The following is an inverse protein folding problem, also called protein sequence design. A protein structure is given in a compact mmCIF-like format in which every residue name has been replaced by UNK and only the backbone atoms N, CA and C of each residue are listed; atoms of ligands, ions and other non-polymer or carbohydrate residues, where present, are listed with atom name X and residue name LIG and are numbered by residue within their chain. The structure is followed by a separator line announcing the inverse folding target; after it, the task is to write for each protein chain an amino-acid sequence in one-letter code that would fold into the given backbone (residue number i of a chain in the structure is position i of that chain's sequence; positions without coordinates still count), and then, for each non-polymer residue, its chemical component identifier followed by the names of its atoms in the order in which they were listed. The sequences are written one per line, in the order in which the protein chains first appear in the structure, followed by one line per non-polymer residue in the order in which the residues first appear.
data_IF_995891265372
#
_entry.id   IF_995891265372
#
_cell.length_a   1.000
_cell.length_b   1.000
_cell.length_c   1.000
_cell.angle_alpha   90.00
_cell.angle_beta   90.00
_cell.angle_gamma   90.00
#
_symmetry.space_group_name_H-M   'P 1'
#
loop_
_entity.id
_entity.type
_entity.pdbx_description
1 polymer ?
#
# COMPACT_ATOMS: atom_id res chain seq x y z
N UNK A 1 2.39 -2.90 -2.42
CA UNK A 1 1.60 -1.85 -2.39
C UNK A 1 1.26 -0.86 -2.94
N UNK A 2 0.61 -0.34 -3.51
CA UNK A 2 0.27 1.09 -3.49
C UNK A 2 -1.09 2.00 -3.06
N UNK A 3 -0.66 2.96 -2.99
CA UNK A 3 -1.80 3.74 -1.98
C UNK A 3 -1.53 5.18 -1.71
N UNK A 4 -2.12 6.19 -1.74
CA UNK A 4 -1.74 7.81 -1.38
C UNK A 4 -1.64 7.88 -0.21
N UNK A 5 -0.52 8.70 0.10
CA UNK A 5 -0.12 9.22 1.47
C UNK A 5 -0.23 8.14 2.60
N UNK A 6 0.18 7.09 2.74
CA UNK A 6 -0.32 5.78 3.39
C UNK A 6 1.01 5.29 3.93
N UNK A 7 2.32 5.79 2.88
CA UNK A 7 3.38 4.56 3.89
C UNK A 7 4.30 5.82 3.92
N UNK A 8 5.23 5.32 5.49
CA UNK A 8 6.20 6.22 5.55
C UNK A 8 7.20 4.98 6.53
N UNK A 9 8.30 5.17 6.88
CA UNK A 9 9.37 3.89 6.97
C UNK A 9 8.83 3.20 8.53
N UNK A 10 8.47 4.35 9.22
CA UNK A 10 7.95 2.90 10.61
C UNK A 10 6.37 1.79 10.00
N UNK A 11 5.57 2.59 9.20
CA UNK A 11 4.47 1.94 9.27
C UNK A 11 4.96 0.92 7.88
N UNK A 12 6.14 1.16 7.10
CA UNK A 12 6.55 0.26 6.12
C UNK A 12 6.90 -0.88 6.78
N UNK A 13 7.59 -1.17 7.96
CA UNK A 13 8.36 -2.13 8.84
C UNK A 13 6.98 -3.06 9.22
N UNK A 14 6.06 -2.03 9.86
CA UNK A 14 4.70 -2.81 10.29
C UNK A 14 4.23 -3.45 9.43
N UNK A 15 4.32 -3.02 8.29
CA UNK A 15 3.22 -3.26 7.04
C UNK A 15 3.67 -4.77 6.54
N UNK A 16 4.94 -4.27 6.34
CA UNK A 16 5.64 -5.83 5.70
C UNK A 16 5.60 -7.09 6.76
N UNK A 17 5.96 -6.93 7.78
CA UNK A 17 5.53 -8.07 8.79
C UNK A 17 4.10 -8.90 8.74
N UNK A 18 2.97 -7.80 9.20
CA UNK A 18 2.16 -8.31 8.64
C UNK A 18 1.55 -9.14 7.37
N UNK A 19 1.98 -8.24 6.10
CA UNK A 19 1.67 -9.20 5.08
C UNK A 19 2.67 -10.28 4.69
N UNK A 20 3.85 -10.22 5.19
CA UNK A 20 4.39 -11.21 4.83
C UNK A 20 3.80 -12.98 6.37
N UNK A 21 3.81 -12.22 6.93
CA UNK A 21 2.77 -13.46 8.08
C UNK A 21 1.36 -14.24 7.31
N UNK A 22 0.58 -13.07 6.98
CA UNK A 22 -0.57 -13.31 6.21
C UNK A 22 0.15 -14.04 4.87
N UNK A 23 0.85 -14.03 3.81
CA UNK A 23 1.04 -14.76 2.97
C UNK A 23 1.88 -16.05 2.92
N UNK A 24 2.87 -16.01 4.45
CA UNK A 24 3.05 -17.26 4.69
C UNK A 24 1.83 -18.43 5.44
N UNK A 25 0.62 -17.75 6.23
CA UNK A 25 -0.16 -18.47 6.62
C UNK A 25 -1.01 -19.20 5.53
N UNK A 26 -1.43 -18.36 4.28
CA UNK A 26 -2.75 -18.53 3.45
C UNK A 26 -1.77 -19.31 2.34
N UNK A 27 -0.13 -19.28 2.31
CA UNK A 27 0.17 -19.60 0.76
C UNK A 27 1.60 -21.27 1.26
N UNK A 28 1.51 -21.03 2.30
CA UNK A 28 2.86 -21.43 3.21
C UNK A 28 3.94 -21.16 2.55
N UNK A 29 4.60 -19.61 1.98
CA UNK A 29 5.57 -19.14 1.12
C UNK A 29 5.99 -18.51 2.61
N UNK A 30 7.33 -18.83 2.63
CA UNK A 30 8.22 -18.36 3.81
C UNK A 30 8.73 -17.08 4.11
N UNK A 31 8.64 -16.45 5.34
CA UNK A 31 8.34 -14.87 4.75
C UNK A 31 9.63 -13.96 4.62
N UNK A 32 11.07 -14.43 4.55
CA UNK A 32 12.04 -14.02 3.89
C UNK A 32 12.31 -13.96 2.69
N UNK A 33 11.27 -14.77 1.71
CA UNK A 33 10.83 -14.73 0.29
C UNK A 33 10.05 -13.81 -0.14
N UNK A 34 9.59 -12.97 0.93
CA UNK A 34 8.40 -12.27 0.19
C UNK A 34 9.11 -10.77 0.26
N UNK A 35 9.38 -10.54 -0.52
CA UNK A 35 9.80 -8.64 -1.08
C UNK A 35 8.42 -7.62 -1.08
N UNK A 36 8.32 -6.74 -0.87
CA UNK A 36 7.03 -6.16 -0.46
C UNK A 36 7.73 -4.77 -1.06
N UNK A 37 7.24 -4.22 -2.04
CA UNK A 37 7.70 -2.66 -2.31
C UNK A 37 6.36 -2.14 -1.96
N UNK A 38 6.73 -0.77 -0.83
CA UNK A 38 5.53 0.29 -0.97
C UNK A 38 5.92 1.63 -1.62
N UNK A 39 4.39 1.94 -2.49
CA UNK A 39 4.55 3.40 -3.14
C UNK A 39 3.45 4.11 -2.70
N UNK A 40 3.67 5.10 -2.51
CA UNK A 40 2.88 6.50 -2.37
C UNK A 40 2.65 6.96 -3.91
N UNK A 41 1.34 7.04 -3.85
CA UNK A 41 1.04 7.88 -5.59
C UNK A 41 0.46 9.02 -4.85
N UNK A 42 1.03 9.91 -6.22
CA UNK A 42 0.43 11.00 -6.66
C UNK A 42 -1.02 11.41 -6.91
N UNK A 43 -1.98 12.28 -5.89
CA UNK A 43 -3.46 12.09 -5.84
C UNK A 43 -4.20 12.64 -7.79
N UNK A 44 -3.11 13.36 -8.15
CA UNK A 44 -3.34 13.84 -9.35
C UNK A 44 -3.41 12.84 -10.78
N UNK A 45 -2.48 11.51 -9.99
CA UNK A 45 -2.42 10.83 -11.01
C UNK A 45 -3.05 9.54 -11.04
N UNK A 46 -4.20 9.68 -9.78
CA UNK A 46 -5.15 8.29 -9.60
C UNK A 46 -6.53 8.96 -9.99
N UNK A 47 -7.20 7.82 -10.95
CA UNK A 47 -8.21 7.91 -10.43
C UNK A 47 -9.35 6.92 -10.28
N UNK A 48 -10.55 7.31 -9.61
CA UNK A 48 -11.75 7.03 -9.32
C UNK A 48 -12.74 7.65 -9.87
N UNK A 49 -13.73 6.63 -10.10
CA UNK A 49 -15.70 6.56 -10.42
C UNK A 49 -15.30 8.46 -11.53
N UNK A 50 -14.23 8.28 -12.38
CA UNK A 50 -14.16 9.46 -13.30
C UNK A 50 -13.99 10.52 -12.98
N UNK A 51 -13.37 10.62 -11.86
CA UNK A 51 -12.14 11.73 -11.25
C UNK A 51 -11.21 11.52 -11.45
N UNK A 52 -10.65 12.40 -10.69
CA UNK A 52 -9.15 12.38 -9.81
C UNK A 52 -9.07 12.04 -8.51
N UNK A 53 -8.50 11.24 -7.49
CA UNK A 53 -8.17 11.34 -6.04
C UNK A 53 -7.71 13.13 -5.67
N UNK A 54 -7.22 13.74 -6.47
CA UNK A 54 -6.83 15.12 -5.94
C UNK A 54 -8.17 15.96 -5.86
N UNK A 55 -9.13 15.69 -6.46
CA UNK A 55 -10.59 16.41 -6.35
C UNK A 55 -11.14 15.84 -5.38
N UNK A 56 -11.42 14.62 -5.05
CA UNK A 56 -11.88 13.62 -4.39
C UNK A 56 -11.79 13.90 -3.08
N UNK A 57 -10.06 14.24 -2.71
CA UNK A 57 -10.02 14.42 -1.12
C UNK A 57 -9.86 16.19 -1.38
N UNK A 58 -10.27 16.96 -2.09
CA UNK A 58 -10.56 18.13 -1.89
C UNK A 58 -11.54 18.78 -1.28
N UNK A 59 -12.63 17.42 -1.11
CA UNK A 59 -13.70 17.67 -1.17
C UNK A 59 -14.29 17.37 0.25
N UNK A 60 -12.96 16.97 1.15
CA UNK A 60 -13.25 16.92 2.72
C UNK A 60 -12.58 17.49 3.66
#
# INVERSE_FOLDING_TARGET
VKAIGAFNDELNVKYSAKIAEFIHQSLAIAPEKCLIEFVNLEPQNVSNSGTTMKVLMSKK
#
